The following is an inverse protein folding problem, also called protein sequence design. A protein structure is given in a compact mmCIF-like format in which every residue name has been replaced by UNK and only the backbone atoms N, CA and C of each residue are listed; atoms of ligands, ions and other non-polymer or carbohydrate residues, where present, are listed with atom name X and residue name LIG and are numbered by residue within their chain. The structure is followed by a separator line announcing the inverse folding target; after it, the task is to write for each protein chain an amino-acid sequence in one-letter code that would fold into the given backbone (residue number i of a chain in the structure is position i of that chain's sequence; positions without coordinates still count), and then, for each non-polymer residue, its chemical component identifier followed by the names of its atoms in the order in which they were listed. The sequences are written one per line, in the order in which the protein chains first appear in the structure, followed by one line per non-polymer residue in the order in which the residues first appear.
data_IF_042896709427
#
_entry.id   IF_042896709427
#
_cell.length_a   1.000
_cell.length_b   1.000
_cell.length_c   1.000
_cell.angle_alpha   90.00
_cell.angle_beta   90.00
_cell.angle_gamma   90.00
#
_symmetry.space_group_name_H-M   'P 1'
#
loop_
_entity.id
_entity.type
_entity.pdbx_description
1 polymer ?
#
# COMPACT_ATOMS: atom_id res chain seq x y z
N UNK A 1 12.67 -38.32 4.49
CA UNK A 1 12.71 -39.35 3.19
C UNK A 1 11.17 -38.63 3.31
N UNK A 2 10.57 -38.04 2.08
CA UNK A 2 8.83 -38.05 2.03
C UNK A 2 8.61 -39.43 1.19
N UNK A 3 7.65 -40.37 1.80
CA UNK A 3 6.83 -41.13 1.50
C UNK A 3 6.14 -40.98 0.82
N UNK A 4 4.69 -40.46 0.91
CA UNK A 4 4.01 -40.23 -0.09
C UNK A 4 3.65 -38.45 0.05
N UNK A 5 2.25 -37.94 -0.94
CA UNK A 5 2.28 -36.59 -1.02
C UNK A 5 0.28 -36.98 -1.62
N UNK A 6 -0.31 -36.07 -0.55
CA UNK A 6 -1.89 -36.22 -0.76
C UNK A 6 -2.04 -34.73 -0.58
N UNK A 7 -2.92 -34.28 -1.68
CA UNK A 7 -4.24 -33.58 -1.75
C UNK A 7 -5.55 -33.80 -1.37
N UNK A 8 -5.95 -32.76 0.18
CA UNK A 8 -7.10 -33.44 1.08
C UNK A 8 -7.72 -32.02 0.59
N UNK A 9 -9.40 -32.15 0.65
CA UNK A 9 -10.18 -31.12 1.39
C UNK A 9 -10.41 -30.62 2.63
N UNK A 10 -10.06 -29.37 2.59
CA UNK A 10 -9.53 -28.80 4.23
C UNK A 10 -10.58 -28.40 4.99
N UNK A 11 -12.08 -28.83 4.54
CA UNK A 11 -13.19 -28.94 5.19
C UNK A 11 -13.65 -30.54 5.94
N UNK A 12 -13.60 -31.26 4.80
CA UNK A 12 -13.96 -32.25 5.04
C UNK A 12 -12.86 -33.54 5.54
N UNK A 13 -11.82 -33.10 5.19
CA UNK A 13 -10.51 -33.98 5.16
C UNK A 13 -10.31 -34.94 4.65
N UNK A 14 -11.16 -35.40 3.29
CA UNK A 14 -11.19 -36.38 2.49
C UNK A 14 -10.05 -36.11 1.60
N UNK A 15 -9.28 -37.31 1.18
CA UNK A 15 -8.13 -37.39 0.25
C UNK A 15 -8.84 -37.09 -1.16
N UNK A 16 -8.20 -35.61 -2.08
CA UNK A 16 -8.61 -35.43 -3.55
C UNK A 16 -7.65 -36.20 -4.40
N UNK A 17 -6.70 -36.25 -4.26
CA UNK A 17 -5.79 -36.62 -4.82
C UNK A 17 -4.29 -37.36 -4.48
N UNK A 18 -3.59 -37.99 -4.78
CA UNK A 18 -2.08 -38.35 -4.92
C UNK A 18 -1.15 -37.85 -5.34
N UNK A 19 -0.68 -37.14 -5.07
CA UNK A 19 0.67 -36.54 -6.10
C UNK A 19 2.42 -36.72 -5.64
N UNK A 20 2.66 -36.85 -7.02
CA UNK A 20 4.13 -37.26 -7.21
C UNK A 20 5.02 -36.24 -6.69
N UNK A 21 5.24 -35.00 -7.01
CA UNK A 21 5.81 -34.25 -6.53
C UNK A 21 4.81 -32.55 -6.20
N UNK A 22 5.09 -31.85 -5.75
CA UNK A 22 4.87 -30.30 -5.50
C UNK A 22 6.25 -29.55 -5.30
N UNK A 23 5.47 -28.26 -6.11
CA UNK A 23 6.64 -27.16 -6.14
C UNK A 23 6.16 -26.17 -5.01
N UNK A 24 7.18 -25.38 -4.34
CA UNK A 24 6.65 -24.58 -3.05
C UNK A 24 7.91 -23.62 -3.12
N UNK A 25 6.80 -22.78 -3.49
CA UNK A 25 7.81 -21.20 -3.99
C UNK A 25 8.22 -20.58 -3.16
N UNK A 26 9.04 -19.69 -2.85
CA UNK A 26 9.58 -18.79 -1.90
C UNK A 26 8.37 -17.64 -1.93
N UNK A 27 8.19 -16.94 -0.44
CA UNK A 27 7.18 -16.06 -0.23
C UNK A 27 7.76 -14.95 -0.60
N UNK A 28 9.29 -14.81 -0.90
CA UNK A 28 9.95 -13.39 -0.83
C UNK A 28 10.44 -13.38 -2.44
N UNK A 29 10.57 -11.77 -2.68
CA UNK A 29 10.81 -11.38 -3.91
C UNK A 29 12.37 -12.10 -3.92
N UNK A 30 12.73 -11.78 -5.73
CA UNK A 30 14.24 -12.39 -5.98
C UNK A 30 15.12 -13.62 -5.28
N UNK A 31 14.28 -14.40 -5.04
CA UNK A 31 15.39 -15.55 -4.59
C UNK A 31 15.30 -16.38 -6.11
N UNK A 32 16.50 -16.94 -6.16
CA UNK A 32 17.38 -17.15 -7.48
C UNK A 32 18.15 -18.66 -7.13
N UNK A 33 18.49 -19.00 -8.61
CA UNK A 33 19.25 -20.09 -7.87
C UNK A 33 20.95 -19.87 -8.03
N UNK A 34 21.55 -20.41 -7.12
CA UNK A 34 23.34 -20.30 -6.94
C UNK A 34 23.48 -19.45 -8.23
N UNK A 35 23.39 -19.89 -9.35
CA UNK A 35 24.04 -19.81 -10.34
C UNK A 35 23.98 -18.35 -11.01
N UNK A 36 22.59 -18.17 -11.10
CA UNK A 36 22.25 -16.86 -11.24
C UNK A 36 22.40 -15.76 -10.66
N UNK A 37 22.70 -15.95 -9.42
CA UNK A 37 22.99 -15.48 -8.20
C UNK A 37 24.73 -14.83 -8.29
N UNK A 38 25.40 -15.50 -8.85
CA UNK A 38 26.78 -15.58 -9.00
C UNK A 38 26.73 -14.72 -10.09
N UNK A 39 26.10 -14.69 -11.27
CA UNK A 39 26.11 -14.11 -12.26
C UNK A 39 25.35 -12.45 -12.24
N UNK A 40 24.67 -12.39 -11.12
CA UNK A 40 24.61 -10.86 -10.75
C UNK A 40 25.29 -10.26 -10.09
N UNK A 41 25.87 -10.91 -9.10
CA UNK A 41 26.96 -10.69 -8.32
C UNK A 41 28.25 -10.15 -9.25
N UNK A 42 28.69 -10.64 -10.27
CA UNK A 42 29.57 -10.23 -11.02
C UNK A 42 29.61 -9.12 -11.76
N UNK A 43 27.55 -8.84 -12.40
CA UNK A 43 27.24 -7.70 -12.74
C UNK A 43 27.57 -6.72 -12.18
N UNK A 44 26.99 -6.48 -10.80
CA UNK A 44 26.99 -5.80 -10.00
C UNK A 44 28.32 -5.15 -9.36
N UNK A 45 29.25 -5.72 -9.81
CA UNK A 45 30.60 -5.63 -9.47
C UNK A 45 31.31 -4.87 -10.63
N UNK A 46 31.29 -5.21 -11.72
CA UNK A 46 31.11 -4.19 -12.70
C UNK A 46 30.76 -2.91 -12.80
N UNK A 47 29.48 -2.80 -12.36
CA UNK A 47 29.25 -1.75 -12.89
C UNK A 47 29.10 -0.55 -11.45
N UNK A 48 29.89 -1.37 -10.53
CA UNK A 48 30.58 -0.59 -8.95
C UNK A 48 31.66 0.24 -9.54
N UNK A 49 32.58 -0.54 -9.64
CA UNK A 49 33.71 0.00 -10.69
C UNK A 49 33.65 0.60 -11.22
N UNK A 50 32.78 1.24 -12.48
CA UNK A 50 32.50 1.63 -13.49
C UNK A 50 32.07 2.98 -13.07
N UNK A 51 31.09 2.77 -11.83
CA UNK A 51 30.39 4.25 -11.12
C UNK A 51 30.92 4.90 -10.60
N UNK A 52 32.26 3.99 -9.53
CA UNK A 52 33.27 4.47 -8.73
C UNK A 52 34.25 5.47 -9.64
N UNK A 53 35.20 4.93 -10.52
CA UNK A 53 35.68 5.44 -11.67
C UNK A 53 35.16 7.14 -12.07
N UNK A 54 33.75 6.87 -12.22
CA UNK A 54 32.75 8.25 -12.51
C UNK A 54 32.72 9.33 -11.56
N UNK A 55 32.54 8.84 -10.35
CA UNK A 55 32.59 9.48 -9.07
C UNK A 55 33.86 10.00 -8.48
N UNK A 56 35.05 9.60 -8.65
CA UNK A 56 36.00 10.00 -8.82
C UNK A 56 36.94 11.33 -9.60
N UNK A 57 35.93 10.53 -10.93
CA UNK A 57 36.70 11.69 -12.19
C UNK A 57 35.87 13.20 -11.66
N UNK A 58 34.96 13.17 -11.08
CA UNK A 58 33.84 13.65 -10.69
C UNK A 58 34.37 14.44 -8.97
N UNK A 59 35.49 14.25 -8.39
CA UNK A 59 35.81 14.86 -7.13
C UNK A 59 34.95 14.37 -6.22
N UNK A 60 33.77 13.44 -6.42
CA UNK A 60 32.86 13.05 -5.86
C UNK A 60 32.88 11.82 -4.73
N UNK A 61 33.97 12.07 -3.95
CA UNK A 61 34.96 11.09 -2.94
C UNK A 61 34.16 10.48 -1.69
N UNK A 62 33.30 11.49 -1.39
CA UNK A 62 32.37 11.03 -0.15
C UNK A 62 31.14 9.90 -0.63
N UNK A 63 30.47 10.53 -2.32
CA UNK A 63 29.28 9.20 -2.57
C UNK A 63 30.42 8.27 -2.92
N UNK A 64 31.23 8.48 -3.87
CA UNK A 64 32.34 6.76 -3.94
C UNK A 64 32.86 6.40 -2.88
N UNK A 65 32.87 6.82 -1.46
CA UNK A 65 33.24 6.07 -0.46
C UNK A 65 31.83 4.97 0.09
N UNK A 66 30.91 6.06 -0.11
CA UNK A 66 29.33 5.22 1.07
C UNK A 66 29.04 4.38 -0.19
N UNK A 67 28.96 4.39 -1.86
CA UNK A 67 28.98 3.25 -2.13
C UNK A 67 29.67 2.61 -2.66
N UNK A 68 30.43 2.70 -2.06
CA UNK A 68 31.91 0.88 -2.16
C UNK A 68 31.36 0.25 -1.04
N UNK A 69 31.48 1.32 0.08
CA UNK A 69 30.91 0.47 1.22
C UNK A 69 29.88 -0.58 1.53
N UNK A 70 28.80 0.48 0.83
CA UNK A 70 27.38 -0.12 0.74
C UNK A 70 26.90 -1.19 -0.04
N UNK A 71 27.68 -1.28 -1.51
CA UNK A 71 27.48 -1.97 -2.60
C UNK A 71 28.47 -3.31 -1.93
N UNK A 72 29.71 -3.42 -1.43
CA UNK A 72 30.30 -4.45 -0.86
C UNK A 72 29.78 -5.59 -0.01
N UNK A 73 29.22 -4.57 1.20
CA UNK A 73 28.41 -5.15 2.17
C UNK A 73 27.22 -6.09 1.61
N UNK A 74 26.48 -5.27 0.72
CA UNK A 74 25.17 -6.26 0.31
C UNK A 74 25.60 -7.20 -0.90
N UNK A 75 26.93 -7.49 -1.71
CA UNK A 75 27.71 -8.26 -2.32
C UNK A 75 28.00 -9.79 -1.25
N UNK A 76 28.78 -9.24 -0.13
CA UNK A 76 29.26 -10.38 1.04
C UNK A 76 28.09 -11.04 1.63
N UNK A 77 26.66 -10.31 1.81
CA UNK A 77 25.70 -10.31 2.20
C UNK A 77 24.67 -11.96 1.11
N UNK A 78 24.86 -11.18 0.44
CA UNK A 78 24.54 -12.11 -1.32
C UNK A 78 25.02 -13.24 -1.44
N UNK A 79 26.43 -13.63 -1.12
CA UNK A 79 27.16 -14.56 -1.06
C UNK A 79 27.34 -15.66 0.24
N UNK A 80 27.12 -15.12 1.16
CA UNK A 80 26.94 -15.78 2.37
C UNK A 80 25.26 -16.21 2.85
N UNK A 81 24.69 -15.45 2.52
CA UNK A 81 23.30 -15.47 3.11
C UNK A 81 22.12 -16.63 1.45
N UNK A 82 22.84 -15.70 0.78
CA UNK A 82 21.69 -15.64 -0.72
C UNK A 82 20.80 -14.24 -0.80
N UNK A 83 21.20 -13.20 0.31
CA UNK A 83 19.94 -12.35 -0.18
C UNK A 83 20.53 -10.88 1.01
N UNK A 84 19.90 -9.78 0.51
CA UNK A 84 20.29 -8.28 1.32
C UNK A 84 19.66 -7.62 1.47
N UNK A 85 18.83 -6.97 2.52
CA UNK A 85 18.35 -5.80 2.46
C UNK A 85 18.31 -5.00 1.29
N UNK A 86 17.28 -4.29 0.97
CA UNK A 86 17.27 -3.83 -0.41
C UNK A 86 17.61 -4.86 -1.46
N UNK A 87 17.95 -5.51 -1.38
CA UNK A 87 17.96 -6.51 -3.00
C UNK A 87 17.39 -6.03 -4.70
N UNK A 88 16.17 -5.91 -3.87
CA UNK A 88 15.43 -5.09 -5.27
C UNK A 88 15.90 -3.94 -6.02
N UNK A 89 16.97 -3.49 -5.43
CA UNK A 89 18.07 -2.16 -6.15
C UNK A 89 18.76 -3.24 -6.67
N UNK A 90 18.67 -4.52 -6.99
CA UNK A 90 19.40 -5.35 -7.82
C UNK A 90 18.91 -5.65 -9.11
N UNK A 91 17.68 -5.69 -8.82
CA UNK A 91 16.84 -6.49 -9.42
C UNK A 91 17.29 -6.46 -11.21
N UNK A 92 17.19 -5.28 -11.66
CA UNK A 92 17.73 -5.34 -13.14
C UNK A 92 18.98 -6.56 -13.58
N UNK A 93 19.87 -6.82 -12.52
CA UNK A 93 20.98 -8.14 -12.26
C UNK A 93 20.31 -9.30 -12.13
N UNK A 94 19.70 -9.27 -11.09
CA UNK A 94 18.89 -10.68 -10.84
C UNK A 94 18.24 -10.94 -11.68
N UNK A 95 17.39 -10.66 -12.82
CA UNK A 95 16.39 -11.08 -13.98
C UNK A 95 17.17 -10.50 -15.20
N UNK A 96 18.44 -10.31 -15.20
CA UNK A 96 18.98 -10.16 -16.63
C UNK A 96 18.32 -9.07 -17.74
N UNK A 97 17.77 -8.01 -17.09
CA UNK A 97 17.36 -7.59 -17.81
C UNK A 97 18.38 -5.94 -18.36
N UNK A 98 17.87 -5.68 -19.80
CA UNK A 98 18.87 -4.29 -20.06
C UNK A 98 18.35 -2.73 -19.73
N UNK A 99 19.43 -2.43 -19.12
CA UNK A 99 19.01 -1.12 -19.17
C UNK A 99 17.70 -0.16 -19.61
N UNK A 100 16.62 0.11 -18.78
CA UNK A 100 15.56 1.03 -19.05
C UNK A 100 13.90 -0.47 -19.25
N UNK A 101 14.76 -1.48 -19.25
CA UNK A 101 13.90 -2.18 -19.54
C UNK A 101 12.68 -2.44 -18.41
N UNK A 102 11.21 -2.37 -18.40
CA UNK A 102 10.71 -2.32 -17.22
C UNK A 102 10.67 -3.80 -16.43
N UNK A 103 10.07 -3.90 -15.33
CA UNK A 103 10.17 -4.76 -14.10
C UNK A 103 8.88 -5.95 -14.30
N UNK A 104 9.31 -6.71 -14.26
CA UNK A 104 8.41 -8.08 -14.01
C UNK A 104 6.83 -7.74 -13.35
N UNK A 105 6.26 -7.72 -13.18
CA UNK A 105 4.55 -7.33 -12.38
C UNK A 105 4.20 -8.22 -12.13
N UNK A 106 2.46 -8.44 -11.53
CA UNK A 106 2.02 -9.25 -11.30
C UNK A 106 1.30 -9.49 -12.31
N UNK A 107 1.06 -8.32 -13.20
CA UNK A 107 0.13 -8.62 -14.74
C UNK A 107 0.79 -9.58 -15.83
N UNK A 108 1.80 -9.89 -15.48
CA UNK A 108 3.35 -10.72 -16.21
C UNK A 108 2.87 -12.01 -15.83
N UNK A 109 2.18 -12.65 -15.14
CA UNK A 109 1.54 -13.96 -14.30
C UNK A 109 0.15 -13.94 -14.82
N UNK A 110 -0.81 -12.96 -15.40
CA UNK A 110 -1.44 -13.88 -15.85
C UNK A 110 -1.81 -14.32 -17.46
N UNK A 111 -2.42 -15.35 -18.18
CA UNK A 111 -2.70 -15.55 -19.59
C UNK A 111 -3.07 -14.22 -20.18
N UNK A 112 -2.82 -13.93 -21.28
CA UNK A 112 -3.06 -13.09 -22.32
C UNK A 112 -4.45 -12.56 -22.15
N UNK A 113 -5.19 -13.58 -22.42
CA UNK A 113 -6.74 -12.97 -21.64
C UNK A 113 -7.38 -12.99 -20.83
N UNK A 114 -7.05 -11.99 -20.12
CA UNK A 114 -7.83 -11.67 -18.93
C UNK A 114 -8.49 -10.31 -18.85
N UNK A 115 -8.97 -9.98 -17.86
CA UNK A 115 -9.47 -8.94 -17.51
C UNK A 115 -8.85 -8.04 -16.12
N UNK A 116 -8.82 -7.24 -16.05
CA UNK A 116 -8.85 -6.10 -14.73
C UNK A 116 -10.07 -5.16 -15.05
N UNK A 117 -10.19 -5.10 -13.61
CA UNK A 117 -11.33 -4.43 -12.84
C UNK A 117 -10.54 -3.37 -12.56
N UNK A 118 -10.63 -1.79 -12.45
CA UNK A 118 -10.19 -0.98 -11.45
C UNK A 118 -11.32 -0.18 -10.48
N UNK A 119 -11.44 -0.89 -9.64
CA UNK A 119 -12.20 -0.24 -8.06
C UNK A 119 -11.65 1.38 -8.00
N UNK A 120 -12.58 2.35 -7.66
CA UNK A 120 -11.92 3.68 -7.04
C UNK A 120 -11.67 4.55 -8.45
N UNK A 121 -11.79 4.29 -9.79
CA UNK A 121 -10.87 4.61 -10.53
C UNK A 121 -10.41 5.99 -10.28
N UNK A 122 -11.09 6.72 -10.36
CA UNK A 122 -10.81 8.19 -10.40
C UNK A 122 -10.10 8.53 -9.59
N UNK A 123 -9.77 7.84 -7.91
CA UNK A 123 -8.23 7.88 -7.47
C UNK A 123 -6.96 7.10 -7.98
N UNK A 124 -7.27 5.75 -8.64
CA UNK A 124 -6.63 4.88 -9.10
C UNK A 124 -5.68 5.25 -10.02
N UNK A 125 -6.42 5.82 -11.32
CA UNK A 125 -5.64 6.01 -12.48
C UNK A 125 -4.70 7.27 -12.48
N UNK A 126 -5.30 8.40 -11.73
CA UNK A 126 -4.02 9.22 -11.33
C UNK A 126 -2.81 8.51 -10.32
N UNK A 127 -2.93 7.91 -9.52
CA UNK A 127 -2.10 7.27 -8.73
C UNK A 127 -1.39 6.74 -9.69
N UNK A 128 -1.39 5.60 -11.25
CA UNK A 128 -0.93 5.20 -12.08
C UNK A 128 0.13 6.10 -12.57
N UNK A 129 -0.38 6.97 -13.21
CA UNK A 129 0.09 8.16 -13.41
C UNK A 129 1.36 9.04 -12.92
N UNK A 130 1.11 8.87 -11.59
CA UNK A 130 2.05 9.95 -10.83
C UNK A 130 2.99 8.88 -10.23
N UNK A 131 2.89 7.42 -9.62
CA UNK A 131 3.62 6.64 -9.37
C UNK A 131 5.31 6.31 -10.03
N UNK A 132 5.35 6.51 -11.30
CA UNK A 132 6.72 5.89 -12.22
C UNK A 132 7.43 7.76 -11.85
N UNK A 133 6.68 8.62 -11.86
CA UNK A 133 7.58 10.02 -11.89
C UNK A 133 8.09 10.22 -10.34
N UNK A 134 7.23 10.13 -9.41
CA UNK A 134 7.81 9.86 -8.30
C UNK A 134 8.56 8.93 -7.55
N UNK A 135 9.04 7.60 -7.83
CA UNK A 135 10.12 6.94 -7.86
C UNK A 135 10.83 6.95 -8.33
N UNK A 136 10.98 7.56 -9.60
CA UNK A 136 12.27 7.91 -10.23
C UNK A 136 12.87 9.28 -9.80
N UNK A 137 12.07 10.59 -9.48
CA UNK A 137 12.69 11.74 -8.23
C UNK A 137 13.28 11.27 -7.46
N UNK A 138 12.82 10.19 -6.27
CA UNK A 138 13.19 10.00 -4.88
C UNK A 138 14.31 9.01 -5.47
N UNK A 139 14.72 8.05 -6.69
CA UNK A 139 16.16 7.29 -6.83
C UNK A 139 16.83 7.89 -7.45
N UNK A 140 16.65 8.65 -8.27
CA UNK A 140 17.98 10.24 -8.98
C UNK A 140 18.65 10.15 -7.91
N UNK A 141 17.77 11.04 -6.93
CA UNK A 141 18.74 11.59 -5.28
C UNK A 141 19.64 10.33 -4.63
N UNK A 142 18.64 9.13 -4.64
CA UNK A 142 19.43 8.33 -4.14
C UNK A 142 21.14 7.40 -4.71
N UNK A 143 21.04 7.63 -6.03
CA UNK A 143 21.98 7.61 -6.74
C UNK A 143 22.62 8.30 -6.89
N UNK A 144 22.48 9.46 -6.94
CA UNK A 144 23.15 11.16 -6.79
C UNK A 144 24.19 10.95 -5.96
N UNK A 145 23.69 10.77 -5.26
CA UNK A 145 24.64 11.11 -3.80
C UNK A 145 25.31 9.56 -3.68
N UNK A 146 25.34 9.01 -3.99
CA UNK A 146 26.24 7.27 -3.71
C UNK A 146 25.41 6.26 -3.03
N UNK A 147 24.14 6.36 -2.60
CA UNK A 147 22.93 5.50 -1.35
C UNK A 147 23.05 4.58 -2.90
N UNK A 148 22.95 4.31 -4.02
CA UNK A 148 22.91 3.20 -4.82
C UNK A 148 23.13 3.46 -6.35
N UNK A 149 23.32 2.11 -6.78
CA UNK A 149 23.84 2.21 -8.12
C UNK A 149 23.08 2.38 -9.16
N UNK A 150 23.28 2.94 -10.27
CA UNK A 150 22.25 3.23 -11.48
C UNK A 150 21.56 2.85 -11.44
N UNK A 151 21.47 1.43 -11.53
CA UNK A 151 20.82 0.05 -12.11
C UNK A 151 19.53 -0.38 -10.85
N UNK A 152 19.54 0.86 -9.80
CA UNK A 152 18.24 0.66 -8.83
C UNK A 152 17.26 1.72 -9.30
N UNK A 153 17.65 2.62 -10.55
CA UNK A 153 16.19 2.82 -11.42
C UNK A 153 16.02 2.07 -11.94
N UNK A 154 16.04 0.78 -12.46
CA UNK A 154 15.38 0.05 -12.72
C UNK A 154 14.23 -1.10 -12.33
N UNK A 155 14.60 -0.58 -11.03
CA UNK A 155 13.33 -1.22 -10.15
C UNK A 155 12.43 -0.10 -9.59
N UNK A 156 11.35 -0.12 -10.87
CA UNK A 156 10.64 0.99 -10.66
C UNK A 156 8.92 0.83 -11.32
N UNK A 157 8.42 1.02 -10.58
CA UNK A 157 6.72 1.11 -11.07
C UNK A 157 6.66 0.87 -12.68
N UNK A 158 6.06 0.65 -13.11
CA UNK A 158 5.14 0.97 -14.88
C UNK A 158 5.25 2.55 -15.43
N UNK A 159 5.35 2.73 -16.46
CA UNK A 159 5.24 3.74 -17.05
C UNK A 159 3.60 3.55 -16.93
N UNK A 160 2.69 4.47 -16.95
CA UNK A 160 1.48 4.32 -17.81
C UNK A 160 0.81 3.89 -19.20
N UNK A 161 2.19 4.16 -19.59
CA UNK A 161 1.89 3.39 -21.35
C UNK A 161 1.97 2.11 -21.23
N UNK A 162 3.51 1.51 -20.34
CA UNK A 162 3.63 0.52 -20.47
C UNK A 162 2.76 -0.67 -19.73
N UNK A 163 1.81 0.09 -18.39
CA UNK A 163 0.61 -0.15 -18.22
C UNK A 163 -0.79 -0.37 -19.01
N UNK A 164 -0.67 0.59 -20.06
CA UNK A 164 -1.93 0.21 -20.90
C UNK A 164 -1.63 -0.81 -21.80
N UNK A 165 -0.39 -1.04 -21.90
CA UNK A 165 0.06 -2.13 -23.39
C UNK A 165 -0.10 -3.51 -22.70
N UNK A 166 -0.44 -3.64 -21.09
CA UNK A 166 0.19 -5.18 -21.04
C UNK A 166 -1.78 -5.44 -20.67
N UNK A 167 -2.75 -4.23 -21.25
CA UNK A 167 -4.26 -4.62 -20.53
C UNK A 167 -5.04 -5.24 -22.00
N UNK A 168 -5.01 -6.17 -21.43
CA UNK A 168 -6.30 -7.06 -22.53
C UNK A 168 -7.85 -5.80 -22.89
N UNK A 169 -8.71 -6.27 -21.23
CA UNK A 169 -10.05 -6.03 -20.74
C UNK A 169 -9.78 -4.95 -19.94
N UNK A 170 -10.32 -3.66 -19.73
CA UNK A 170 -10.28 -3.07 -18.65
C UNK A 170 -12.11 -2.67 -18.27
N UNK A 171 -12.29 -3.16 -17.06
CA UNK A 171 -13.70 -2.17 -16.71
C UNK A 171 -12.88 -0.87 -15.21
N UNK A 172 -13.21 0.18 -15.25
CA UNK A 172 -13.09 1.54 -14.37
C UNK A 172 -14.92 1.30 -13.85
N UNK A 173 -14.01 1.37 -12.19
CA UNK A 173 -15.48 0.96 -11.33
C UNK A 173 -15.45 2.54 -10.38
N UNK A 174 -16.49 3.53 -10.58
CA UNK A 174 -16.63 4.62 -10.00
C UNK A 174 -18.02 5.26 -9.59
N UNK A 175 -18.18 5.70 -8.48
CA UNK A 175 -19.25 6.35 -8.27
C UNK A 175 -18.99 8.32 -9.10
N UNK A 176 -17.85 8.74 -9.08
CA UNK A 176 -17.28 9.95 -9.87
C UNK A 176 -15.97 9.60 -10.59
N UNK A 177 -16.96 8.87 -12.04
CA UNK A 177 -15.41 8.61 -13.12
C UNK A 177 -14.66 9.55 -13.45
N UNK A 178 -13.52 9.39 -13.15
CA UNK A 178 -12.49 11.00 -13.32
C UNK A 178 -12.97 11.62 -15.40
N UNK A 179 -11.45 12.19 -15.84
CA UNK A 179 -11.59 12.30 -17.50
C UNK A 179 -11.08 11.79 -17.83
N UNK A 180 -10.25 10.86 -17.82
CA UNK A 180 -9.17 9.62 -18.40
C UNK A 180 -10.31 8.46 -18.77
N UNK A 181 -11.01 8.15 -18.02
CA UNK A 181 -12.09 6.89 -17.98
C UNK A 181 -13.41 7.52 -18.87
N UNK A 182 -13.70 9.03 -18.76
CA UNK A 182 -14.88 9.29 -19.55
C UNK A 182 -13.89 9.65 -21.23
N UNK A 183 -12.49 9.60 -21.31
CA UNK A 183 -11.98 9.96 -22.34
C UNK A 183 -11.96 8.64 -22.97
N UNK A 184 -11.92 7.21 -22.67
CA UNK A 184 -11.36 5.80 -23.29
C UNK A 184 -12.82 4.74 -23.54
N UNK A 185 -13.47 5.33 -22.68
CA UNK A 185 -14.67 4.71 -22.75
C UNK A 185 -15.12 4.45 -23.78
N UNK A 186 -15.56 3.10 -24.30
CA UNK A 186 -16.74 2.69 -25.27
C UNK A 186 -17.37 2.10 -24.92
N UNK A 187 -18.26 1.63 -23.96
CA UNK A 187 -19.11 1.60 -22.81
C UNK A 187 -19.11 2.37 -21.51
N UNK A 188 -21.02 1.89 -20.99
CA UNK A 188 -21.25 3.16 -19.34
C UNK A 188 -22.19 1.98 -19.36
N UNK A 189 -22.43 1.48 -17.82
CA UNK A 189 -23.58 1.41 -17.42
C UNK A 189 -23.24 1.75 -16.16
N UNK A 190 -24.44 2.31 -15.88
CA UNK A 190 -24.89 3.04 -14.00
C UNK A 190 -26.00 2.15 -13.53
N UNK A 191 -25.09 2.12 -12.43
CA UNK A 191 -26.66 0.93 -10.90
C UNK A 191 -26.76 2.37 -9.96
N UNK A 192 -28.15 2.88 -10.33
CA UNK A 192 -28.19 4.07 -9.68
C UNK A 192 -29.14 3.07 -8.29
N UNK A 193 -29.63 1.76 -8.65
CA UNK A 193 -30.50 1.41 -7.38
C UNK A 193 -29.91 1.18 -6.15
N UNK A 194 -30.35 1.55 -5.26
CA UNK A 194 -30.00 1.45 -3.66
C UNK A 194 -31.57 0.33 -3.30
N UNK A 195 -31.26 -1.04 -3.28
CA UNK A 195 -32.44 -2.03 -2.93
C UNK A 195 -32.07 -2.09 -1.56
N UNK A 196 -31.57 -1.66 -0.35
CA UNK A 196 -31.37 -1.57 1.40
C UNK A 196 -32.38 -0.67 1.72
N UNK A 197 -32.90 0.45 0.75
CA UNK A 197 -34.29 1.56 1.42
C UNK A 197 -32.97 2.19 2.53
N UNK A 198 -32.19 2.31 2.54
CA UNK A 198 -31.28 3.51 3.29
C UNK A 198 -30.95 4.67 2.74
N UNK A 199 -31.85 5.61 3.34
CA UNK A 199 -31.27 7.03 2.90
C UNK A 199 -29.95 7.69 2.96
N UNK A 200 -29.12 8.61 2.42
CA UNK A 200 -28.05 9.20 2.92
C UNK A 200 -28.19 9.90 4.22
N UNK A 201 -27.25 10.07 5.32
CA UNK A 201 -27.23 10.62 5.78
C UNK A 201 -27.69 12.09 5.98
N UNK A 202 -28.05 12.79 6.97
CA UNK A 202 -28.29 13.91 7.00
C UNK A 202 -27.02 15.07 7.03
N UNK A 203 -26.67 15.80 6.43
CA UNK A 203 -25.53 16.74 6.36
C UNK A 203 -25.93 17.98 7.24
N UNK A 204 -25.25 18.05 8.13
CA UNK A 204 -25.38 19.69 9.06
C UNK A 204 -24.22 20.32 8.94
N UNK A 205 -23.98 21.68 8.75
CA UNK A 205 -23.01 22.45 8.73
C UNK A 205 -23.13 23.42 9.86
N UNK A 206 -22.25 23.19 10.96
CA UNK A 206 -22.49 24.17 12.20
C UNK A 206 -21.26 25.13 12.50
N UNK A 207 -21.29 26.18 12.72
CA UNK A 207 -20.93 26.96 13.74
C UNK A 207 -19.05 26.36 14.12
N UNK A 208 -17.65 27.08 13.51
CA UNK A 208 -16.86 27.03 14.58
C UNK A 208 -16.90 27.07 16.04
N UNK A 209 -17.29 28.68 16.52
CA UNK A 209 -17.81 29.19 17.67
C UNK A 209 -18.64 27.84 18.54
N UNK A 210 -18.00 27.16 19.52
CA UNK A 210 -18.72 26.45 20.82
C UNK A 210 -18.87 25.25 20.20
N UNK A 211 -18.03 24.74 19.01
CA UNK A 211 -17.80 23.43 18.80
C UNK A 211 -17.67 22.38 19.36
N UNK A 212 -16.85 22.74 20.44
CA UNK A 212 -16.67 21.64 21.68
C UNK A 212 -17.48 21.06 22.28
N UNK A 213 -18.26 22.19 22.91
CA UNK A 213 -19.54 22.26 23.92
C UNK A 213 -20.56 21.46 23.30
N UNK A 214 -20.93 21.79 22.09
CA UNK A 214 -21.87 21.54 20.49
C UNK A 214 -21.17 19.66 20.46
N UNK A 215 -20.08 19.24 20.42
CA UNK A 215 -19.76 17.86 20.44
C UNK A 215 -19.80 17.02 21.93
N UNK A 216 -19.57 17.41 22.45
CA UNK A 216 -19.70 17.37 24.03
C UNK A 216 -21.28 16.67 23.97
N UNK A 217 -22.62 17.87 23.77
CA UNK A 217 -23.71 17.90 23.53
C UNK A 217 -24.36 16.53 22.85
N UNK A 218 -24.09 16.69 21.94
CA UNK A 218 -24.10 15.29 20.88
C UNK A 218 -23.60 14.49 20.79
N UNK A 219 -21.98 14.05 21.96
CA UNK A 219 -21.83 12.95 22.11
C UNK A 219 -22.68 12.00 23.29
N UNK A 220 -23.23 12.70 24.39
CA UNK A 220 -23.88 12.56 25.34
C UNK A 220 -25.47 11.93 25.19
N UNK A 221 -25.50 12.46 24.07
CA UNK A 221 -26.71 12.07 22.96
C UNK A 221 -26.94 10.64 22.41
N UNK A 222 -25.86 10.55 22.11
CA UNK A 222 -25.63 8.98 21.30
C UNK A 222 -25.57 7.74 22.59
N UNK A 223 -24.50 8.42 23.51
CA UNK A 223 -24.46 7.42 24.78
C UNK A 223 -25.49 7.09 25.18
N UNK A 224 -26.40 8.05 25.65
CA UNK A 224 -27.69 7.87 26.48
C UNK A 224 -28.84 6.81 25.72
N UNK A 225 -28.30 6.72 23.81
CA UNK A 225 -29.00 5.70 23.29
C UNK A 225 -28.16 4.42 23.30
N UNK A 226 -27.13 4.13 23.81
CA UNK A 226 -26.20 3.43 23.11
C UNK A 226 -26.05 3.14 22.30
N UNK A 227 -25.39 4.72 21.39
CA UNK A 227 -25.31 4.67 19.86
C UNK A 227 -23.55 5.47 19.62
N UNK A 228 -23.06 5.24 18.73
CA UNK A 228 -21.74 5.43 18.76
C UNK A 228 -20.92 6.89 17.87
N UNK A 229 -19.49 7.54 17.88
CA UNK A 229 -19.69 8.59 17.32
C UNK A 229 -17.97 8.08 16.79
N UNK A 230 -18.09 8.65 15.17
CA UNK A 230 -17.31 8.42 14.51
C UNK A 230 -16.64 10.04 14.50
N UNK A 231 -15.51 10.59 14.90
CA UNK A 231 -14.78 11.79 14.67
C UNK A 231 -13.52 11.72 13.93
N UNK A 232 -13.57 12.59 12.94
CA UNK A 232 -12.39 12.79 11.77
C UNK A 232 -11.95 14.22 11.96
N UNK A 233 -10.59 13.62 12.07
CA UNK A 233 -9.73 15.10 12.04
C UNK A 233 -8.23 15.13 10.92
N UNK A 234 -7.91 16.51 10.07
CA UNK A 234 -6.87 16.47 9.17
C UNK A 234 -5.55 16.14 9.41
N UNK A 235 -5.01 16.19 11.00
CA UNK A 235 -4.29 15.85 11.32
C UNK A 235 -4.09 15.11 12.58
N UNK A 236 -2.46 14.51 12.89
CA UNK A 236 -2.50 12.97 14.02
C UNK A 236 -2.53 14.04 15.19
N UNK A 237 -2.13 15.32 15.11
CA UNK A 237 -1.70 16.80 16.35
C UNK A 237 -3.12 16.60 16.92
N UNK A 238 -4.22 17.09 15.85
CA UNK A 238 -5.57 17.58 16.59
C UNK A 238 -6.26 16.14 16.55
N UNK A 239 -6.10 15.02 15.97
CA UNK A 239 -6.77 13.96 16.50
C UNK A 239 -6.32 13.47 18.32
N UNK A 240 -4.99 13.74 18.68
CA UNK A 240 -4.06 13.59 19.74
C UNK A 240 -5.13 14.76 20.75
N UNK A 241 -4.85 15.72 20.05
CA UNK A 241 -5.27 16.81 21.19
C UNK A 241 -6.84 16.77 21.38
N UNK A 242 -7.81 16.35 20.75
CA UNK A 242 -8.87 16.17 20.91
C UNK A 242 -9.73 15.06 21.90
N UNK A 243 -8.22 14.09 21.69
CA UNK A 243 -9.18 12.67 22.45
C UNK A 243 -8.54 12.75 23.67
N UNK A 244 -7.54 13.87 23.94
CA UNK A 244 -7.22 14.09 25.14
C UNK A 244 -8.72 14.96 25.87
N UNK A 245 -8.50 15.76 25.06
CA UNK A 245 -9.62 17.10 25.61
C UNK A 245 -11.40 15.63 26.02
N UNK A 246 -11.72 14.78 24.98
CA UNK A 246 -12.39 14.10 25.31
C UNK A 246 -12.65 13.04 26.54
N UNK A 247 -11.27 12.52 26.67
CA UNK A 247 -10.64 12.06 27.77
C UNK A 247 -11.13 12.83 29.31
N UNK A 248 -10.91 13.82 29.03
CA UNK A 248 -10.34 14.88 30.19
C UNK A 248 -12.03 15.24 30.34
N UNK A 249 -12.81 15.38 29.79
CA UNK A 249 -14.28 15.40 30.19
C UNK A 249 -14.95 14.30 30.22
N UNK A 250 -14.15 13.08 30.66
CA UNK A 250 -14.81 11.94 30.71
C UNK A 250 -15.60 11.08 29.78
N UNK A 251 -15.43 11.40 28.73
CA UNK A 251 -15.82 10.47 27.58
C UNK A 251 -14.70 9.38 27.44
N UNK A 252 -15.70 8.04 27.44
CA UNK A 252 -14.79 6.78 26.76
C UNK A 252 -14.37 6.90 24.96
N UNK A 253 -13.17 7.65 24.65
CA UNK A 253 -12.88 7.47 23.77
C UNK A 253 -11.74 6.95 23.60
N UNK A 254 -11.22 6.79 22.23
CA UNK A 254 -9.97 6.19 21.33
C UNK A 254 -9.70 6.73 20.87
N UNK A 255 -8.17 6.69 19.92
CA UNK A 255 -7.58 7.21 18.74
C UNK A 255 -7.30 6.10 17.81
N UNK A 256 -7.60 5.93 16.43
CA UNK A 256 -6.92 5.51 15.61
C UNK A 256 -5.84 6.04 14.50
N UNK A 257 -4.65 5.92 14.74
CA UNK A 257 -3.43 6.46 13.92
C UNK A 257 -3.22 5.44 13.02
N UNK A 258 -2.11 6.03 12.15
CA UNK A 258 -2.11 5.28 10.92
C UNK A 258 -1.11 4.05 11.24
N UNK A 259 -0.29 4.19 12.51
CA UNK A 259 1.00 3.47 12.49
C UNK A 259 0.21 1.80 13.53
N UNK A 260 -0.93 1.89 13.74
CA UNK A 260 -1.78 0.66 14.23
C UNK A 260 -1.64 -0.33 13.76
N UNK A 261 -1.16 -1.88 13.95
CA UNK A 261 -0.98 -2.91 13.49
C UNK A 261 -2.45 -2.83 13.40
N UNK A 262 -2.79 -4.28 11.81
CA UNK A 262 -4.03 -4.43 11.38
C UNK A 262 -4.48 -5.41 12.21
N UNK A 263 -4.00 -6.05 13.75
CA UNK A 263 -4.75 -6.85 14.25
C UNK A 263 -5.30 -5.89 15.01
N UNK A 264 -4.18 -5.20 15.82
CA UNK A 264 -5.03 -3.89 17.11
C UNK A 264 -5.87 -2.79 16.30
N UNK A 265 -5.59 -2.87 14.98
CA UNK A 265 -7.14 -2.01 14.12
C UNK A 265 -8.31 -2.93 14.11
N UNK A 266 -8.59 -4.22 13.98
CA UNK A 266 -9.37 -5.20 14.01
C UNK A 266 -9.93 -5.07 15.38
N UNK A 267 -9.22 -4.86 16.66
CA UNK A 267 -9.93 -4.95 17.67
C UNK A 267 -10.62 -3.69 18.35
N UNK A 268 -9.98 -2.91 17.72
CA UNK A 268 -10.22 -1.33 18.13
C UNK A 268 -11.71 -1.24 17.48
N UNK A 269 -12.16 -1.34 16.39
CA UNK A 269 -13.01 -1.70 15.63
C UNK A 269 -14.64 -2.73 16.34
N UNK A 270 -13.83 -3.33 16.54
CA UNK A 270 -14.70 -4.70 17.89
C UNK A 270 -15.34 -3.98 19.17
N UNK A 271 -13.99 -3.34 19.63
CA UNK A 271 -14.23 -2.61 20.90
C UNK A 271 -15.72 -1.65 20.72
N UNK A 272 -15.09 -0.95 19.89
CA UNK A 272 -16.10 0.33 19.29
C UNK A 272 -17.77 -0.31 19.35
N UNK A 273 -17.48 -1.00 18.32
CA UNK A 273 -19.12 -1.79 18.47
C UNK A 273 -19.75 -2.55 19.53
N UNK A 274 -18.46 -2.97 20.54
CA UNK A 274 -19.13 -3.83 21.45
C UNK A 274 -19.14 -2.99 22.46
N UNK A 275 -19.22 -1.54 22.44
CA UNK A 275 -19.72 -0.67 23.36
C UNK A 275 -18.64 -0.28 24.93
N UNK A 276 -17.48 -1.14 24.53
CA UNK A 276 -16.02 -0.68 24.90
C UNK A 276 -15.77 0.72 25.82
N UNK A 277 -16.28 1.58 24.07
CA UNK A 277 -15.94 2.94 24.05
C UNK A 277 -16.85 3.72 23.31
N UNK A 278 -17.28 4.52 23.80
CA UNK A 278 -18.36 5.31 22.93
C UNK A 278 -17.93 6.02 21.84
N UNK A 279 -16.70 6.64 21.56
CA UNK A 279 -15.84 7.70 20.34
C UNK A 279 -14.60 7.43 19.71
N UNK A 280 -14.81 7.47 18.43
CA UNK A 280 -13.61 6.88 17.75
C UNK A 280 -12.98 8.32 17.12
N UNK A 281 -11.83 8.37 17.36
CA UNK A 281 -11.58 9.50 16.90
C UNK A 281 -10.33 9.21 15.86
N UNK A 282 -10.35 9.83 15.08
CA UNK A 282 -8.82 9.57 13.79
C UNK A 282 -8.82 10.16 12.72
N UNK A 283 -7.53 10.11 11.73
CA UNK A 283 -7.48 10.87 10.43
C UNK A 283 -8.14 9.68 9.53
N UNK A 284 -9.15 10.54 8.37
CA UNK A 284 -9.50 9.62 7.50
C UNK A 284 -10.37 8.08 7.74
N UNK A 285 -11.15 8.61 8.87
CA UNK A 285 -11.91 7.49 9.29
C UNK A 285 -13.05 7.22 8.72
N UNK A 286 -13.92 8.13 7.74
CA UNK A 286 -14.90 8.26 6.83
C UNK A 286 -14.29 7.83 5.86
N UNK A 287 -13.88 6.32 5.13
CA UNK A 287 -13.59 5.58 4.21
C UNK A 287 -14.20 4.50 3.60
N UNK A 288 -14.38 4.54 2.52
CA UNK A 288 -15.28 2.72 2.06
C UNK A 288 -14.60 1.51 2.79
N UNK A 289 -15.93 0.90 2.83
CA UNK A 289 -15.49 -0.57 3.50
C UNK A 289 -15.46 -0.36 4.98
N UNK A 290 -16.04 0.56 5.71
CA UNK A 290 -16.54 0.28 7.12
C UNK A 290 -17.96 -0.18 7.40
N UNK A 291 -18.76 -1.04 7.80
CA UNK A 291 -19.43 -1.19 8.25
C UNK A 291 -19.77 -1.12 9.91
N UNK A 292 -20.38 -0.16 10.49
CA UNK A 292 -20.67 -0.18 11.59
C UNK A 292 -22.26 0.81 12.00
N UNK A 293 -22.82 -0.04 11.63
CA UNK A 293 -24.56 0.19 12.40
C UNK A 293 -24.58 0.36 13.54
N UNK A 294 -23.76 0.95 14.24
CA UNK A 294 -24.08 1.20 15.73
C UNK A 294 -23.48 2.61 16.09
N UNK A 295 -22.88 3.00 14.75
CA UNK A 295 -22.11 4.65 14.64
C UNK A 295 -23.34 5.54 14.04
N UNK A 296 -24.05 6.12 14.87
CA UNK A 296 -24.81 7.19 14.34
C UNK A 296 -24.67 8.50 14.09
N UNK A 297 -23.63 8.81 14.46
CA UNK A 297 -22.93 10.50 14.37
C UNK A 297 -21.50 10.17 13.80
N UNK A 298 -21.41 11.08 13.06
CA UNK A 298 -19.94 10.70 12.25
C UNK A 298 -19.86 12.76 11.84
N UNK A 299 -18.52 12.94 12.45
CA UNK A 299 -18.34 14.53 12.65
C UNK A 299 -16.60 14.44 11.99
N UNK A 300 -16.34 15.69 11.05
CA UNK A 300 -15.50 16.07 10.52
C UNK A 300 -15.37 17.70 11.28
N UNK A 301 -13.98 17.32 11.42
CA UNK A 301 -13.34 19.01 11.81
C UNK A 301 -11.65 19.09 11.06
N UNK A 302 -12.42 20.18 10.30
CA UNK A 302 -11.17 20.57 9.67
C UNK A 302 -10.01 21.77 10.30
N UNK A 303 -10.96 22.44 11.28
CA UNK A 303 -10.71 23.32 12.58
C UNK A 303 -10.29 22.93 13.58
N UNK A 304 -9.26 22.90 14.44
CA UNK A 304 -9.76 22.67 15.97
C UNK A 304 -9.04 23.86 16.76
#
# INVERSE_FOLDING_TARGET
EIESLYEFDVLTGATVAERAHIGIFPASHYVTTSGKLKNAIAKIKVELEERLKELREQDRILEAQRLMQRTNYDLEMMQEVGYCSGIENYSRHMSDRRPGDPPYTLLDYFPDDYMIMIDESHITVPQLHAMYNGDQSRKHTLVDYGFRLPSALDNRPLTFEEFTDRINQIIYVSATPGRYEMSVQTNMAEQIIRPTGLLDPSVEVRPIEGQMDDLLGEIHKREAVNERVLITTLTKKMAEDLTDFLNEAGVKVRYLHSDVATIERAEIIRDLRAGEFDVLVGINLLREGLDMPEVSLAVSYTHL
#
